data_IF_067639825059
#
_entry.id   IF_067639825059
#
_cell.length_a   1.000
_cell.length_b   1.000
_cell.length_c   1.000
_cell.angle_alpha   90.00
_cell.angle_beta   90.00
_cell.angle_gamma   90.00
#
_symmetry.space_group_name_H-M   'P 1'
#
loop_
_entity.id
_entity.type
_entity.pdbx_description
1 polymer ?
#
# COMPACT_ATOMS: atom_id res chain seq x y z
N UNK A 1 17.86 6.94 0.58
CA UNK A 1 16.41 5.70 0.86
C UNK A 1 16.48 5.22 -0.61
N UNK A 2 16.26 3.56 -1.40
CA UNK A 2 15.66 3.26 -2.41
C UNK A 2 14.40 3.58 -2.49
N UNK A 3 13.78 4.50 -3.64
CA UNK A 3 12.54 4.89 -3.77
C UNK A 3 11.90 3.78 -4.63
N UNK A 4 11.53 2.09 -4.20
CA UNK A 4 11.36 0.87 -4.81
C UNK A 4 10.36 1.36 -6.07
N UNK A 5 9.19 2.11 -5.11
CA UNK A 5 7.98 2.81 -5.78
C UNK A 5 8.37 3.52 -6.92
N UNK A 6 9.27 3.90 -7.17
CA UNK A 6 9.53 4.60 -8.85
C UNK A 6 9.03 3.27 -9.68
N UNK A 7 9.98 2.10 -9.23
CA UNK A 7 9.74 1.05 -10.72
C UNK A 7 8.76 -0.09 -10.64
N UNK A 8 7.70 0.28 -9.91
CA UNK A 8 6.51 -0.52 -9.93
C UNK A 8 5.67 -0.14 -11.58
N UNK A 9 4.94 -1.06 -11.86
CA UNK A 9 3.98 -1.35 -12.93
C UNK A 9 3.05 -1.69 -12.67
N UNK A 10 1.92 -1.27 -13.09
CA UNK A 10 0.12 -1.71 -13.09
C UNK A 10 0.41 -3.64 -13.16
N UNK A 11 0.09 -4.54 -12.25
CA UNK A 11 0.05 -5.63 -12.12
C UNK A 11 1.14 -6.65 -11.38
N UNK A 12 1.83 -5.26 -10.91
CA UNK A 12 2.95 -5.41 -9.80
C UNK A 12 2.33 -6.10 -7.96
N UNK A 13 2.82 -7.30 -7.88
CA UNK A 13 2.15 -7.32 -6.78
C UNK A 13 3.13 -6.63 -5.71
N UNK A 14 2.55 -6.17 -4.55
CA UNK A 14 3.57 -5.11 -3.29
C UNK A 14 3.01 -5.40 -2.09
N UNK A 15 3.97 -5.57 -1.31
CA UNK A 15 3.42 -5.59 0.57
C UNK A 15 3.96 -4.42 1.00
N UNK A 16 3.69 -4.01 1.97
CA UNK A 16 4.27 -3.07 3.02
C UNK A 16 4.59 -3.69 4.66
N UNK A 17 6.06 -3.76 4.19
CA UNK A 17 6.96 -4.50 5.48
C UNK A 17 6.65 -3.97 6.78
N UNK A 18 7.24 -2.57 6.61
CA UNK A 18 6.83 -2.14 8.21
C UNK A 18 6.14 -0.62 7.85
N UNK A 19 6.01 -0.01 8.62
CA UNK A 19 5.81 1.72 8.93
C UNK A 19 6.32 2.50 8.01
N UNK A 20 5.90 3.18 7.40
CA UNK A 20 6.96 3.69 6.12
C UNK A 20 7.88 4.84 6.46
N UNK A 21 9.17 5.02 6.53
CA UNK A 21 9.80 5.55 7.33
C UNK A 21 9.70 7.43 7.21
N UNK A 22 9.45 7.96 6.18
CA UNK A 22 8.79 9.18 5.62
C UNK A 22 7.56 9.53 6.09
N UNK A 23 6.61 8.48 6.52
CA UNK A 23 5.36 8.54 7.20
C UNK A 23 5.39 8.76 8.58
N UNK A 24 4.96 10.06 9.10
CA UNK A 24 4.64 10.23 10.71
C UNK A 24 3.45 10.26 10.90
N UNK A 25 3.02 8.64 11.73
CA UNK A 25 1.99 8.12 12.07
C UNK A 25 0.78 9.17 12.17
N UNK A 26 1.18 10.02 13.18
CA UNK A 26 0.10 10.77 13.68
C UNK A 26 -0.67 11.96 12.68
N UNK A 27 0.17 12.55 11.85
CA UNK A 27 0.11 12.87 10.66
C UNK A 27 -1.51 12.51 9.45
N UNK A 28 -1.80 11.09 10.01
CA UNK A 28 -2.65 10.30 8.92
C UNK A 28 -3.70 10.22 9.89
N UNK A 29 -4.40 10.49 8.73
CA UNK A 29 -6.38 10.01 9.42
C UNK A 29 -6.36 8.62 9.99
N UNK A 30 -6.89 8.52 11.11
CA UNK A 30 -7.15 7.38 11.63
C UNK A 30 -7.12 6.16 10.83
N UNK A 31 -8.12 6.19 9.88
CA UNK A 31 -8.71 5.25 9.06
C UNK A 31 -7.27 4.51 8.32
N UNK A 32 -6.99 5.51 7.91
CA UNK A 32 -5.22 5.11 7.07
C UNK A 32 -4.25 4.74 8.16
N UNK A 33 -4.21 4.84 9.69
CA UNK A 33 -3.22 4.57 10.03
C UNK A 33 -3.80 2.61 10.34
N UNK A 34 -5.27 2.23 10.85
CA UNK A 34 -5.65 1.36 10.88
C UNK A 34 -5.65 0.59 9.59
N UNK A 35 -5.45 0.83 8.54
CA UNK A 35 -5.49 0.33 6.88
C UNK A 35 -4.15 -0.16 6.90
N UNK A 36 -3.34 1.14 7.21
CA UNK A 36 -2.01 0.50 7.47
C UNK A 36 -1.17 -0.63 8.05
N UNK A 37 -1.64 -0.47 9.52
CA UNK A 37 -1.73 -1.61 10.17
C UNK A 37 -1.85 -2.87 10.21
N UNK A 38 -3.35 -3.00 9.53
CA UNK A 38 -3.90 -3.94 9.17
C UNK A 38 -2.64 -4.51 7.90
N UNK A 39 -2.10 -3.98 6.71
CA UNK A 39 -1.87 -4.36 6.02
C UNK A 39 -0.51 -5.39 6.53
N UNK A 40 0.36 -4.60 7.20
CA UNK A 40 1.74 -4.54 7.87
C UNK A 40 1.16 -6.07 8.83
N UNK A 41 0.76 -6.05 9.43
CA UNK A 41 0.11 -6.95 10.47
C UNK A 41 -0.34 -8.12 9.79
N UNK A 42 -0.71 -8.40 8.73
CA UNK A 42 -1.48 -9.71 7.96
C UNK A 42 -0.51 -9.78 6.89
N UNK A 43 0.31 -8.95 6.67
CA UNK A 43 1.45 -9.25 5.46
C UNK A 43 0.73 -8.78 4.20
N UNK A 44 -0.69 -8.21 3.83
CA UNK A 44 -1.63 -8.30 2.55
C UNK A 44 -0.68 -7.86 1.66
N UNK A 45 -1.20 -7.92 -0.01
CA UNK A 45 -0.59 -7.93 -0.66
C UNK A 45 -1.81 -6.91 -1.89
N UNK A 46 -1.04 -5.72 -1.94
CA UNK A 46 -2.05 -5.06 -2.64
C UNK A 46 -1.58 -5.17 -4.20
N UNK A 47 -2.48 -5.70 -4.94
CA UNK A 47 -2.37 -4.94 -6.71
C UNK A 47 -1.77 -3.72 -7.34
N UNK A 48 -0.87 -3.29 -8.08
CA UNK A 48 -0.82 -2.57 -8.50
C UNK A 48 -1.97 -2.04 -9.90
N UNK A 49 -2.89 -1.57 -9.51
CA UNK A 49 -4.12 -1.18 -10.89
C UNK A 49 -4.09 -0.01 -11.93
N UNK A 50 -3.10 1.03 -10.66
CA UNK A 50 -3.61 2.25 -11.66
C UNK A 50 -2.05 3.40 -10.72
N UNK A 51 -1.17 3.39 -12.09
CA UNK A 51 -0.10 4.70 -11.60
C UNK A 51 -0.51 6.40 -12.57
N UNK A 52 -0.97 6.96 -11.82
CA UNK A 52 -1.36 8.07 -12.42
C UNK A 52 -0.64 8.83 -13.46
N UNK A 53 -0.90 10.39 -13.76
CA UNK A 53 -0.06 11.10 -14.62
C UNK A 53 1.12 11.80 -14.21
N UNK A 54 1.30 12.00 -12.67
CA UNK A 54 2.62 12.16 -12.13
C UNK A 54 3.53 11.08 -11.93
N UNK A 55 3.19 9.91 -12.17
CA UNK A 55 4.20 8.60 -11.99
C UNK A 55 3.31 7.97 -10.51
N UNK A 56 2.32 8.03 -9.87
CA UNK A 56 1.99 7.90 -8.36
C UNK A 56 1.83 6.22 -8.80
N UNK A 57 2.34 5.22 -7.73
CA UNK A 57 1.42 4.18 -7.80
C UNK A 57 0.29 3.47 -7.11
N UNK A 58 -0.90 3.10 -7.50
CA UNK A 58 -1.74 2.75 -5.96
C UNK A 58 -2.10 1.78 -6.71
N UNK A 59 -1.87 0.72 -5.78
CA UNK A 59 -2.19 -0.17 -4.91
C UNK A 59 -3.81 -1.23 -4.49
N UNK A 60 -4.22 -1.68 -4.81
CA UNK A 60 -5.75 -2.19 -4.87
C UNK A 60 -5.79 -3.51 -3.97
N UNK A 61 -6.52 -3.26 -3.03
CA UNK A 61 -6.92 -4.82 -2.46
C UNK A 61 -8.73 -5.08 -1.75
N UNK A 62 -9.21 -5.91 -1.98
CA UNK A 62 -10.49 -5.91 -1.48
C UNK A 62 -10.06 -6.81 -0.12
N UNK A 63 -10.75 -6.46 0.77
CA UNK A 63 -10.53 -6.55 2.13
C UNK A 63 -12.16 -7.02 2.88
N UNK A 64 -12.36 -7.94 4.44
CA UNK A 64 -13.53 -7.91 4.90
C UNK A 64 -13.62 -7.25 6.18
N UNK A 65 -14.24 -6.48 6.07
CA UNK A 65 -14.52 -5.06 7.65
C UNK A 65 -16.17 -5.24 7.84
N UNK A 66 -15.54 -5.49 9.36
CA UNK A 66 -17.16 -5.12 10.14
C UNK A 66 -18.31 -6.04 9.67
N UNK A 67 -17.89 -7.59 8.95
CA UNK A 67 -18.82 -8.03 8.09
C UNK A 67 -19.11 -7.70 6.65
N UNK A 68 -18.85 -6.86 6.19
CA UNK A 68 -18.78 -6.52 4.71
C UNK A 68 -17.74 -6.39 3.50
N UNK A 69 -17.34 -6.27 2.80
CA UNK A 69 -16.55 -6.44 1.43
C UNK A 69 -16.18 -4.94 1.35
N UNK A 70 -14.78 -4.78 1.13
CA UNK A 70 -14.76 -3.20 0.98
C UNK A 70 -13.38 -3.34 0.18
N UNK A 71 -13.40 -2.23 -0.78
CA UNK A 71 -12.57 -2.24 -1.63
C UNK A 71 -11.38 -0.90 -1.17
N UNK A 72 -10.37 -1.32 -1.36
CA UNK A 72 -9.59 -0.52 -0.90
C UNK A 72 -8.49 0.19 -1.79
N UNK A 73 -7.79 1.42 -1.33
CA UNK A 73 -7.13 1.75 -2.71
C UNK A 73 -5.82 3.00 -1.72
N UNK A 74 -4.30 2.36 -1.91
CA UNK A 74 -3.24 3.26 -1.52
C UNK A 74 -2.54 3.52 -2.09
N UNK A 75 -2.05 4.62 -1.98
CA UNK A 75 -0.44 5.72 -2.85
C UNK A 75 0.65 4.84 -2.13
N UNK A 76 1.55 3.96 -3.38
CA UNK A 76 2.74 3.46 -2.98
C UNK A 76 3.93 4.43 -2.98
N UNK A 77 3.53 5.52 -2.65
CA UNK A 77 4.77 6.44 -3.40
C UNK A 77 5.90 6.73 -1.61
N UNK A 78 5.59 5.52 -1.34
CA UNK A 78 6.88 5.74 -0.06
C UNK A 78 7.86 4.37 -0.06
N UNK A 79 8.32 4.53 1.06
CA UNK A 79 9.44 3.38 1.53
C UNK A 79 9.00 2.07 2.33
N UNK A 80 9.49 1.20 2.69
CA UNK A 80 9.46 -0.46 3.26
C UNK A 80 8.21 -1.03 2.28
N UNK A 81 8.52 -0.77 0.93
CA UNK A 81 7.97 -2.27 -0.06
C UNK A 81 8.33 -3.12 -0.11
N UNK A 82 7.80 -4.02 -0.46
CA UNK A 82 8.45 -5.37 -1.49
C UNK A 82 7.60 -5.68 -2.11
N UNK A 83 8.13 -6.12 -3.29
CA UNK A 83 7.55 -6.65 -4.46
C UNK A 83 7.67 -8.27 -4.29
N UNK A 84 6.41 -8.74 -4.75
CA UNK A 84 6.27 -10.24 -4.25
C UNK A 84 6.06 -10.58 -5.84
N UNK A 85 6.97 -11.55 -5.97
CA UNK A 85 7.23 -12.36 -7.33
C UNK A 85 6.17 -13.95 -7.18
N UNK A 86 5.70 -13.89 -7.81
CA UNK A 86 4.66 -15.63 -7.99
C UNK A 86 5.79 -16.70 -7.94
#
# INVERSE_FOLDING_TARGET
>A
MEERWRDLKIGDKVRIKSWPLEMVRENLHADSQEFLDWLIATQSVLTITEIDEWGLPFGYIERWVNGGEQSEWWGLNHSELEIVSD
#
